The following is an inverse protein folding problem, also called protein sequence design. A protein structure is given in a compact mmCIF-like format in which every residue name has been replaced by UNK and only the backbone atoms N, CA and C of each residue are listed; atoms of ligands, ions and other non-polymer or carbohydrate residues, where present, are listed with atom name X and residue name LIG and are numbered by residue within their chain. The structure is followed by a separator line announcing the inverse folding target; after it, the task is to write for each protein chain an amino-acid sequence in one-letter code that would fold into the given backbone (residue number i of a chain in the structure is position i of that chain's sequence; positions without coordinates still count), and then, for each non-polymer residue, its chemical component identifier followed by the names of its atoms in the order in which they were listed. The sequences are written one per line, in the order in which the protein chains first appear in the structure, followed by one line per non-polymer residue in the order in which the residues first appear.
data_IF_199864853405
#
_entry.id   IF_199864853405
#
_cell.length_a   1.000
_cell.length_b   1.000
_cell.length_c   1.000
_cell.angle_alpha   90.00
_cell.angle_beta   90.00
_cell.angle_gamma   90.00
#
_symmetry.space_group_name_H-M   'P 1'
#
loop_
_entity.id
_entity.type
_entity.pdbx_description
1 polymer ?
#
# COMPACT_ATOMS: atom_id res chain seq x y z
N UNK A 1 -2.25 -3.99 8.43
CA UNK A 1 -0.24 -4.27 7.94
C UNK A 1 -0.51 -4.57 6.47
N UNK A 2 0.59 -4.17 5.88
CA UNK A 2 0.69 -3.88 3.96
C UNK A 2 2.14 -4.53 3.78
N UNK A 3 1.81 -5.65 3.05
CA UNK A 3 2.94 -6.29 2.40
C UNK A 3 3.24 -5.80 0.51
N UNK A 4 3.81 -5.67 0.58
CA UNK A 4 4.14 -4.30 -0.88
C UNK A 4 4.78 -5.94 -1.67
N UNK A 5 4.08 -5.97 -2.97
CA UNK A 5 4.18 -7.75 -3.87
C UNK A 5 5.76 -6.67 -4.99
N UNK A 6 6.58 -6.32 -3.81
CA UNK A 6 8.02 -6.13 -4.87
C UNK A 6 9.24 -6.32 -3.94
N UNK A 7 10.45 -6.87 -4.11
CA UNK A 7 11.58 -7.38 -3.26
C UNK A 7 12.20 -5.96 -3.54
N UNK A 8 12.21 -5.63 -1.96
CA UNK A 8 13.38 -4.22 -1.81
C UNK A 8 14.73 -4.68 -1.78
N UNK A 9 15.76 -3.72 -1.94
CA UNK A 9 16.78 -4.24 -1.36
C UNK A 9 17.58 -3.90 0.03
N UNK A 10 16.71 -2.72 0.66
CA UNK A 10 16.74 -2.65 2.24
C UNK A 10 15.08 -2.57 2.93
N UNK A 11 14.99 -2.15 4.03
CA UNK A 11 14.26 -1.61 4.76
C UNK A 11 13.90 -0.74 4.44
N UNK A 12 12.82 0.06 4.88
CA UNK A 12 12.21 1.57 4.62
C UNK A 12 12.15 2.44 5.93
N UNK A 13 12.37 1.65 7.03
CA UNK A 13 11.44 2.17 8.04
C UNK A 13 11.76 3.72 8.38
N UNK A 14 10.82 4.94 8.88
CA UNK A 14 10.32 5.89 8.94
C UNK A 14 10.37 6.69 7.49
N UNK A 15 10.06 5.88 6.06
CA UNK A 15 9.23 6.59 4.90
C UNK A 15 7.63 6.34 5.00
N UNK A 16 7.38 7.65 4.16
CA UNK A 16 5.76 7.75 3.96
C UNK A 16 5.34 6.60 3.04
N UNK A 17 4.76 5.61 3.85
CA UNK A 17 4.18 4.49 2.22
C UNK A 17 2.76 5.21 2.07
N UNK A 18 2.69 5.56 0.54
CA UNK A 18 1.39 5.77 0.62
C UNK A 18 0.64 4.60 -0.38
N UNK A 19 -0.32 4.33 0.00
CA UNK A 19 -1.77 2.94 -0.11
C UNK A 19 -3.07 3.39 -0.65
N UNK A 20 -3.79 3.29 -1.62
CA UNK A 20 -4.95 2.94 -2.02
C UNK A 20 -5.77 1.71 -2.32
N UNK A 21 -6.52 1.57 -1.43
CA UNK A 21 -7.53 0.32 -0.84
C UNK A 21 -8.35 0.38 -1.87
N UNK A 22 -8.30 -0.80 -2.98
CA UNK A 22 -9.30 -1.06 -4.40
C UNK A 22 -10.11 -2.23 -4.65
N UNK A 23 -9.92 -3.11 -3.62
CA UNK A 23 -10.62 -4.28 -3.47
C UNK A 23 -10.72 -5.02 -1.83
N UNK A 24 -11.37 -6.29 -1.60
CA UNK A 24 -11.74 -7.11 -0.72
C UNK A 24 -11.60 -8.31 -0.89
N UNK A 25 -10.62 -9.00 -0.50
CA UNK A 25 -10.52 -10.49 -0.45
C UNK A 25 -11.20 -11.63 0.19
N UNK A 26 -10.75 -11.52 1.09
CA UNK A 26 -11.36 -11.96 2.41
C UNK A 26 -11.36 -11.45 4.29
N UNK A 27 -12.30 -11.76 4.74
CA UNK A 27 -12.35 -12.06 6.04
C UNK A 27 -11.06 -11.91 6.57
N UNK A 28 -10.80 -12.16 8.18
CA UNK A 28 -9.81 -12.64 8.52
C UNK A 28 -10.08 -14.20 8.95
N UNK A 29 -9.10 -15.54 9.45
CA UNK A 29 -9.40 -16.53 9.56
C UNK A 29 -8.39 -16.56 10.45
N UNK A 30 -8.68 -17.66 11.50
CA UNK A 30 -7.53 -18.88 12.23
C UNK A 30 -7.61 -19.83 11.24
N UNK A 31 -6.11 -20.46 11.25
CA UNK A 31 -5.52 -21.58 10.73
C UNK A 31 -5.33 -22.76 11.79
N UNK A 32 -5.32 -23.90 11.36
CA UNK A 32 -4.31 -25.07 12.32
C UNK A 32 -3.43 -25.05 12.17
N UNK A 33 -2.41 -24.92 11.31
CA UNK A 33 -1.21 -24.85 10.65
C UNK A 33 -0.30 -23.64 10.17
N UNK A 34 0.56 -23.23 10.63
CA UNK A 34 1.55 -22.20 9.88
C UNK A 34 1.75 -22.69 8.49
N UNK A 35 1.83 -23.87 7.79
CA UNK A 35 1.75 -24.06 6.34
C UNK A 35 0.23 -23.84 5.86
N UNK A 36 -0.58 -23.74 6.70
CA UNK A 36 -2.28 -23.39 6.19
C UNK A 36 -2.28 -21.85 5.87
N UNK A 37 -1.20 -21.09 6.91
CA UNK A 37 -1.34 -19.85 6.76
C UNK A 37 -1.11 -19.68 6.29
N UNK A 38 0.08 -19.67 5.74
CA UNK A 38 1.29 -19.46 4.21
C UNK A 38 0.86 -19.72 3.36
N UNK A 39 -0.04 -20.79 2.71
CA UNK A 39 -0.50 -21.70 2.00
C UNK A 39 -2.07 -20.25 1.69
N UNK A 40 -2.76 -19.72 2.81
CA UNK A 40 -3.75 -18.72 2.54
C UNK A 40 -2.92 -17.17 2.29
N UNK A 41 -1.87 -17.04 2.89
CA UNK A 41 -1.69 -15.89 2.60
C UNK A 41 -0.84 -15.62 1.08
N UNK A 42 -0.08 -16.54 0.36
CA UNK A 42 0.07 -16.95 -1.14
C UNK A 42 -0.91 -16.85 -2.27
N UNK A 43 -2.38 -17.28 -1.51
CA UNK A 43 -3.64 -17.22 -2.17
C UNK A 43 -4.45 -15.75 -2.51
N UNK A 44 -3.54 -15.18 -0.99
CA UNK A 44 -4.51 -13.87 -1.34
C UNK A 44 -3.74 -12.92 -2.16
N UNK A 45 -2.42 -13.35 -2.38
CA UNK A 45 -1.13 -12.41 -3.32
C UNK A 45 -1.58 -12.95 -4.76
N UNK A 46 -1.75 -13.90 -4.61
CA UNK A 46 -2.27 -14.25 -6.28
C UNK A 46 -3.45 -13.96 -6.85
N UNK A 47 -4.37 -13.65 -5.86
CA UNK A 47 -5.83 -12.86 -6.36
C UNK A 47 -5.98 -11.53 -6.18
N UNK A 48 -4.73 -11.05 -5.51
CA UNK A 48 -4.60 -9.67 -5.90
C UNK A 48 -4.01 -9.17 -6.74
N UNK A 49 -2.98 -10.18 -7.38
CA UNK A 49 -2.30 -9.55 -8.35
C UNK A 49 -3.47 -9.82 -9.67
N UNK A 50 -4.33 -10.83 -9.69
CA UNK A 50 -5.23 -11.12 -11.33
C UNK A 50 -5.99 -9.66 -10.91
N UNK A 51 -6.68 -9.69 -9.62
CA UNK A 51 -7.85 -8.47 -9.40
C UNK A 51 -6.66 -7.13 -9.77
N UNK A 52 -5.73 -6.51 -9.54
CA UNK A 52 -5.20 -5.54 -10.02
C UNK A 52 -4.62 -5.56 -11.55
N UNK A 53 -4.85 -6.22 -12.29
CA UNK A 53 -4.98 -6.55 -13.62
C UNK A 53 -6.36 -6.10 -14.33
N UNK A 54 -7.24 -5.64 -13.68
CA UNK A 54 -8.29 -5.38 -14.13
C UNK A 54 -8.31 -3.81 -14.28
N UNK A 55 -9.00 -3.02 -15.63
CA UNK A 55 -8.41 -1.97 -16.04
C UNK A 55 -8.93 -0.87 -14.89
N UNK A 56 -10.32 -1.25 -14.02
CA UNK A 56 -10.57 -0.25 -13.67
C UNK A 56 -9.55 -0.16 -12.28
N UNK A 57 -8.60 -0.91 -12.01
CA UNK A 57 -7.86 -0.73 -10.48
C UNK A 57 -6.52 -0.43 -11.62
N UNK A 58 -5.98 -1.02 -12.64
CA UNK A 58 -4.95 -0.32 -13.55
C UNK A 58 -4.87 1.49 -13.45
N UNK A 59 -5.78 1.80 -14.08
CA UNK A 59 -5.99 3.33 -14.04
C UNK A 59 -5.41 4.18 -12.04
N UNK A 60 -5.55 3.40 -11.18
CA UNK A 60 -5.86 3.87 -9.94
C UNK A 60 -3.79 3.94 -9.95
N UNK A 61 -2.81 3.16 -10.34
CA UNK A 61 -1.48 3.25 -10.96
C UNK A 61 -0.86 4.25 -10.64
N UNK A 62 -1.88 5.01 -11.88
CA UNK A 62 -1.28 6.38 -12.51
C UNK A 62 -2.23 7.66 -11.96
N UNK A 63 -2.72 7.52 -10.33
CA UNK A 63 -3.85 8.27 -10.18
C UNK A 63 -2.46 9.58 -9.36
N UNK A 64 -3.17 10.86 -9.62
CA UNK A 64 -2.59 11.84 -8.95
C UNK A 64 -2.07 11.95 -7.48
N UNK A 65 -2.74 10.92 -6.11
CA UNK A 65 -2.26 10.59 -5.02
C UNK A 65 -0.92 9.99 -5.04
N UNK A 66 -0.30 9.31 -5.63
CA UNK A 66 0.77 8.87 -5.90
C UNK A 66 1.60 9.64 -6.72
N UNK A 67 1.55 11.27 -7.34
CA UNK A 67 2.13 12.07 -7.90
C UNK A 67 2.68 13.11 -7.02
N UNK A 68 1.38 13.43 -6.23
CA UNK A 68 1.31 14.61 -5.31
C UNK A 68 2.66 14.68 -4.00
N UNK A 69 3.35 13.12 -3.58
CA UNK A 69 3.93 13.36 -2.52
C UNK A 69 5.49 13.90 -3.18
N UNK A 70 5.33 13.76 -4.59
CA UNK A 70 7.05 14.78 -4.70
C UNK A 70 7.53 15.99 -4.59
N UNK A 71 5.98 17.02 -4.06
CA UNK A 71 6.05 18.58 -3.76
C UNK A 71 6.00 18.92 -2.20
N UNK A 72 6.01 17.72 -1.63
CA UNK A 72 6.07 18.49 0.39
C UNK A 72 7.03 18.14 0.85
N UNK A 73 8.29 17.53 0.56
CA UNK A 73 9.20 16.82 1.60
C UNK A 73 10.15 18.52 1.37
N UNK A 74 10.25 19.91 1.03
CA UNK A 74 10.47 21.13 0.70
C UNK A 74 10.20 22.40 1.48
N UNK A 75 9.06 22.01 2.26
CA UNK A 75 8.63 23.08 2.98
C UNK A 75 8.36 23.13 4.74
N UNK A 76 9.71 22.59 5.39
CA UNK A 76 9.77 23.12 6.89
C UNK A 76 10.28 24.18 6.89
N UNK A 77 10.27 25.93 6.42
CA UNK A 77 10.76 26.21 7.40
C UNK A 77 10.20 27.87 7.22
N UNK A 78 9.83 27.77 8.57
CA UNK A 78 8.90 29.03 8.73
C UNK A 78 7.89 29.53 8.21
N UNK A 79 6.06 29.79 8.65
CA UNK A 79 5.52 30.39 8.91
C UNK A 79 4.56 30.40 10.42
N UNK A 80 5.02 31.62 10.89
CA UNK A 80 4.29 31.83 12.67
C UNK A 80 2.79 32.95 11.36
N UNK A 81 1.93 32.13 11.62
CA UNK A 81 1.13 33.27 11.83
C UNK A 81 -0.13 32.86 13.19
N UNK A 82 0.52 34.24 13.83
CA UNK A 82 -0.43 34.68 15.00
C UNK A 82 -1.83 35.31 14.53
N UNK A 83 -2.69 34.97 14.38
CA UNK A 83 -4.33 35.76 14.03
C UNK A 83 -4.51 36.40 15.75
N UNK A 84 -4.91 37.37 15.72
CA UNK A 84 -5.83 38.33 16.82
C UNK A 84 -7.26 37.72 16.82
#
# INVERSE_FOLDING_TARGET
ETHVIHTFKEDFYGQILSVVMVGYIRPERSYDSLDALIAAINNDIEEAKRKLELPEHLKLKEDNFFRASASTSMTTSNKIMNGH
#
